data_IF_810913695694
#
_entry.id   IF_810913695694
#
_cell.length_a   1.000
_cell.length_b   1.000
_cell.length_c   1.000
_cell.angle_alpha   90.00
_cell.angle_beta   90.00
_cell.angle_gamma   90.00
#
_symmetry.space_group_name_H-M   'P 1'
#
loop_
_entity.id
_entity.type
_entity.pdbx_description
1 polymer ?
#
# COMPACT_ATOMS: atom_id res chain seq x y z
N UNK A 1 24.16 10.25 -17.82
CA UNK A 1 24.79 9.17 -18.13
C UNK A 1 23.79 8.47 -18.87
N UNK A 2 24.45 7.35 -19.80
CA UNK A 2 23.47 7.22 -21.00
C UNK A 2 22.82 5.87 -20.48
N UNK A 3 21.48 5.75 -21.48
CA UNK A 3 20.80 4.50 -20.99
C UNK A 3 20.90 3.31 -21.56
N UNK A 4 21.10 2.10 -20.94
CA UNK A 4 21.36 1.23 -21.83
C UNK A 4 20.60 0.12 -22.11
N UNK A 5 18.96 0.37 -21.70
CA UNK A 5 18.15 -0.31 -21.88
C UNK A 5 17.39 -0.62 -23.46
N UNK A 6 17.91 -0.14 -24.30
CA UNK A 6 17.89 -0.21 -25.96
C UNK A 6 18.41 -1.54 -26.39
N UNK A 7 19.41 -2.14 -26.00
CA UNK A 7 19.98 -3.38 -26.78
C UNK A 7 19.32 -4.71 -26.35
N UNK A 8 18.49 -5.15 -27.13
CA UNK A 8 17.70 -6.56 -27.10
C UNK A 8 16.32 -6.56 -28.07
N UNK A 9 16.78 -5.85 -28.85
CA UNK A 9 15.49 -6.06 -30.25
C UNK A 9 16.16 -5.71 -31.62
N UNK A 10 17.14 -6.81 -32.69
CA UNK A 10 17.67 -7.00 -33.72
C UNK A 10 18.70 -7.97 -33.62
N UNK A 11 17.91 -9.33 -34.37
CA UNK A 11 18.34 -10.38 -35.11
C UNK A 11 17.58 -11.43 -34.82
N UNK A 12 17.03 -11.79 -35.80
CA UNK A 12 16.01 -13.31 -36.22
C UNK A 12 15.09 -13.17 -37.04
N UNK A 13 15.14 -12.30 -38.52
CA UNK A 13 14.97 -13.38 -39.32
C UNK A 13 15.76 -14.19 -40.25
N UNK A 14 15.21 -15.61 -40.71
CA UNK A 14 14.11 -16.08 -40.75
C UNK A 14 14.22 -17.87 -40.54
N UNK A 15 13.45 -18.68 -40.58
CA UNK A 15 12.72 -19.68 -41.22
C UNK A 15 11.12 -20.52 -40.82
N UNK A 16 10.25 -20.16 -41.75
CA UNK A 16 8.89 -20.60 -41.19
C UNK A 16 8.61 -22.17 -41.13
N UNK A 17 8.08 -22.56 -40.29
CA UNK A 17 6.88 -23.72 -40.02
C UNK A 17 5.84 -23.57 -39.97
N UNK A 18 4.81 -23.79 -40.79
CA UNK A 18 3.30 -22.96 -40.20
C UNK A 18 2.75 -24.73 -39.35
N UNK A 19 2.40 -24.04 -38.56
CA UNK A 19 1.39 -24.81 -37.98
C UNK A 19 -0.20 -24.55 -37.48
N UNK A 20 -1.52 -24.49 -37.77
CA UNK A 20 -2.57 -23.17 -37.45
C UNK A 20 -3.02 -23.76 -36.09
N UNK A 21 -3.23 -22.30 -35.47
CA UNK A 21 -4.24 -22.11 -34.80
C UNK A 21 -5.37 -22.69 -34.82
N UNK A 22 -5.61 -23.58 -33.41
CA UNK A 22 -6.66 -23.98 -32.79
C UNK A 22 -7.83 -22.64 -31.96
N UNK A 23 -8.48 -22.47 -32.21
CA UNK A 23 -9.41 -21.59 -31.52
C UNK A 23 -10.30 -22.07 -30.63
N UNK A 24 -10.52 -21.76 -29.09
CA UNK A 24 -10.94 -22.85 -28.30
C UNK A 24 -11.99 -21.65 -27.74
N UNK A 25 -13.16 -21.45 -28.73
CA UNK A 25 -14.47 -21.02 -28.54
C UNK A 25 -14.83 -21.09 -27.10
N UNK A 26 -15.16 -20.17 -26.13
CA UNK A 26 -16.34 -20.04 -25.29
C UNK A 26 -17.73 -20.90 -25.58
N UNK A 27 -17.87 -21.77 -24.50
CA UNK A 27 -19.48 -22.51 -24.56
C UNK A 27 -19.82 -22.42 -23.28
N UNK A 28 -20.76 -21.19 -22.66
CA UNK A 28 -21.79 -21.62 -21.68
C UNK A 28 -23.19 -22.94 -22.00
N UNK A 29 -23.23 -23.76 -21.19
CA UNK A 29 -24.51 -24.66 -21.55
C UNK A 29 -24.92 -24.87 -20.10
N UNK A 30 -25.69 -24.88 -19.27
CA UNK A 30 -26.39 -25.35 -18.24
C UNK A 30 -27.10 -26.53 -18.76
N UNK A 31 -27.50 -27.33 -17.82
CA UNK A 31 -28.15 -28.74 -17.65
C UNK A 31 -28.13 -29.81 -17.23
N UNK A 32 -28.21 -29.84 -15.98
CA UNK A 32 -29.08 -31.40 -15.51
C UNK A 32 -28.36 -32.16 -15.26
N UNK A 33 -28.41 -33.07 -13.64
CA UNK A 33 -28.39 -34.11 -12.73
C UNK A 33 -28.81 -35.35 -13.38
N UNK A 34 -27.60 -36.01 -13.21
CA UNK A 34 -27.82 -37.96 -12.43
C UNK A 34 -26.85 -37.41 -11.54
N UNK A 35 -27.68 -37.94 -9.98
CA UNK A 35 -27.22 -38.94 -8.95
C UNK A 35 -26.86 -40.17 -9.19
N UNK A 36 -25.43 -40.33 -8.74
CA UNK A 36 -25.13 -41.60 -7.66
C UNK A 36 -24.01 -41.36 -6.94
N UNK A 37 -24.41 -42.04 -5.47
CA UNK A 37 -23.83 -42.53 -4.85
C UNK A 37 -22.24 -43.33 -4.70
N UNK A 38 -21.39 -42.51 -4.38
CA UNK A 38 -20.00 -43.07 -3.66
C UNK A 38 -19.29 -41.86 -2.66
N UNK A 39 -19.07 -42.33 -1.26
CA UNK A 39 -18.51 -42.15 -0.48
C UNK A 39 -17.11 -41.67 -0.38
N UNK A 40 -16.53 -40.16 -0.17
CA UNK A 40 -15.17 -40.28 -0.03
C UNK A 40 -14.83 -38.71 0.99
N UNK A 41 -13.90 -38.89 2.06
CA UNK A 41 -13.89 -38.10 2.82
C UNK A 41 -13.11 -36.73 2.67
N UNK A 42 -13.53 -35.79 2.29
CA UNK A 42 -12.76 -34.93 1.29
C UNK A 42 -12.51 -33.96 2.79
N UNK A 43 -11.34 -33.61 2.97
CA UNK A 43 -10.83 -32.71 4.30
C UNK A 43 -11.29 -31.35 3.88
N UNK A 44 -12.44 -31.27 4.81
CA UNK A 44 -13.22 -29.16 4.81
C UNK A 44 -11.96 -28.29 5.17
N UNK A 45 -11.60 -27.49 4.39
CA UNK A 45 -10.87 -26.51 4.66
C UNK A 45 -12.58 -25.49 4.43
N UNK A 46 -13.14 -25.15 5.61
CA UNK A 46 -13.96 -24.47 6.00
C UNK A 46 -13.78 -22.96 5.00
N UNK A 47 -14.71 -22.85 3.66
CA UNK A 47 -14.67 -21.41 3.16
C UNK A 47 -15.48 -20.47 4.18
N UNK A 48 -14.64 -19.93 4.97
CA UNK A 48 -15.27 -19.37 6.04
C UNK A 48 -16.29 -17.87 5.29
N UNK A 49 -17.31 -18.22 5.92
CA UNK A 49 -18.70 -17.43 5.46
C UNK A 49 -18.45 -15.87 5.61
N UNK A 50 -17.79 -15.79 4.36
CA UNK A 50 -17.65 -13.99 4.28
C UNK A 50 -19.04 -12.43 4.57
N UNK A 51 -18.54 -12.29 5.82
CA UNK A 51 -19.77 -11.47 6.22
C UNK A 51 -20.03 -10.42 5.55
N UNK A 52 -21.38 -9.80 5.05
CA UNK A 52 -21.34 -8.83 4.47
C UNK A 52 -20.60 -7.62 5.17
N UNK A 53 -20.48 -6.86 4.21
CA UNK A 53 -20.00 -5.46 4.53
C UNK A 53 -20.64 -4.39 4.85
N UNK A 54 -21.15 -3.69 5.86
CA UNK A 54 -22.62 -2.99 5.60
C UNK A 54 -22.07 -1.48 4.46
N UNK A 55 -23.25 -1.74 3.51
CA UNK A 55 -23.05 -0.54 2.82
C UNK A 55 -23.28 0.92 2.55
N UNK A 56 -21.93 1.53 2.12
CA UNK A 56 -21.49 3.17 2.51
C UNK A 56 -21.69 3.58 1.45
N UNK A 57 -21.31 5.07 1.53
CA UNK A 57 -21.36 6.13 0.24
C UNK A 57 -19.84 5.45 -0.08
N UNK A 58 -19.10 5.74 -1.07
CA UNK A 58 -18.12 5.87 -1.69
C UNK A 58 -17.46 7.50 -2.36
N UNK A 59 -16.43 7.76 -2.19
CA UNK A 59 -15.42 8.91 -2.90
C UNK A 59 -16.03 8.88 -4.16
N UNK A 60 -16.18 10.32 -4.58
CA UNK A 60 -16.49 10.27 -6.39
C UNK A 60 -14.78 10.21 -6.88
N UNK A 61 -14.40 9.29 -7.78
CA UNK A 61 -12.94 9.52 -8.06
C UNK A 61 -13.11 10.76 -9.48
N UNK A 62 -13.94 11.35 -9.71
CA UNK A 62 -13.95 12.37 -10.58
C UNK A 62 -13.75 13.66 -10.09
N UNK A 63 -14.74 13.83 -8.88
CA UNK A 63 -14.28 15.10 -8.13
C UNK A 63 -13.03 15.76 -7.95
N UNK A 64 -12.50 17.20 -7.80
CA UNK A 64 -11.42 17.66 -7.74
C UNK A 64 -10.75 17.29 -6.77
N UNK A 65 -9.32 16.90 -6.72
CA UNK A 65 -8.66 17.41 -5.75
C UNK A 65 -7.81 18.45 -4.84
N UNK A 66 -8.10 18.76 -3.73
CA UNK A 66 -7.53 19.93 -2.76
C UNK A 66 -5.97 19.37 -2.12
N UNK A 67 -5.13 20.27 -2.05
CA UNK A 67 -3.56 20.34 -1.62
C UNK A 67 -4.07 20.87 -0.18
N UNK A 68 -3.50 19.37 0.61
CA UNK A 68 -3.74 19.51 2.22
C UNK A 68 -1.77 20.21 2.38
N UNK A 69 -1.44 18.83 2.12
CA UNK A 69 0.36 19.52 2.15
C UNK A 69 1.05 19.52 0.83
N UNK A 70 2.59 20.32 0.82
CA UNK A 70 2.84 20.44 -0.28
C UNK A 70 4.12 20.61 -0.56
N UNK A 71 5.04 19.67 -0.95
CA UNK A 71 6.59 19.96 -0.73
C UNK A 71 6.97 19.57 0.48
N UNK A 72 6.74 19.51 1.63
CA UNK A 72 7.24 19.67 3.16
C UNK A 72 8.64 18.53 3.22
N UNK A 73 9.29 18.97 4.09
CA UNK A 73 10.49 17.95 4.50
C UNK A 73 9.57 16.67 5.16
N UNK A 74 10.49 15.67 5.03
CA UNK A 74 10.55 14.44 6.06
C UNK A 74 12.00 14.63 6.84
N UNK A 75 12.06 13.49 7.84
CA UNK A 75 13.17 13.16 8.33
C UNK A 75 14.38 12.51 7.25
N UNK A 76 13.98 11.83 6.71
CA UNK A 76 14.88 11.08 5.45
C UNK A 76 14.75 11.79 4.43
N UNK A 77 15.93 11.94 3.33
CA UNK A 77 16.01 12.08 2.04
C UNK A 77 15.77 11.14 1.17
N UNK A 78 14.63 9.89 1.48
CA UNK A 78 14.21 9.04 0.35
C UNK A 78 12.87 9.10 -0.07
N UNK A 79 12.39 8.52 -0.84
CA UNK A 79 11.21 8.77 -1.59
C UNK A 79 10.45 8.53 -0.58
N UNK A 80 8.79 9.28 0.11
CA UNK A 80 7.76 8.73 0.14
C UNK A 80 7.54 7.52 0.18
N UNK A 81 7.39 6.23 1.23
CA UNK A 81 6.27 5.18 0.70
C UNK A 81 5.27 4.89 1.06
N UNK A 82 4.46 5.35 2.44
CA UNK A 82 3.31 5.87 2.45
C UNK A 82 2.90 6.72 3.77
N UNK A 83 1.89 6.82 4.42
CA UNK A 83 1.49 7.91 5.40
C UNK A 83 -0.41 7.46 5.86
N UNK A 84 0.00 7.76 6.98
CA UNK A 84 -1.68 7.85 8.06
C UNK A 84 -1.91 8.78 8.84
N UNK A 85 -2.89 9.12 9.11
CA UNK A 85 -3.33 10.29 10.34
C UNK A 85 -3.43 9.43 11.58
N UNK A 86 -2.80 9.88 12.53
CA UNK A 86 -3.72 9.94 13.91
C UNK A 86 -5.09 10.94 13.74
N UNK A 87 -6.30 10.49 13.20
CA UNK A 87 -7.29 11.36 13.00
C UNK A 87 -7.66 12.44 14.75
N UNK A 88 -7.20 11.68 16.00
CA UNK A 88 -7.73 12.26 17.23
C UNK A 88 -6.41 13.20 17.53
N UNK A 89 -5.46 13.14 17.18
CA UNK A 89 -4.52 14.25 17.66
C UNK A 89 -3.85 14.96 16.77
N UNK A 90 -4.56 15.10 15.47
CA UNK A 90 -4.47 15.97 13.72
C UNK A 90 -2.92 15.82 13.88
N UNK A 91 -2.37 14.64 14.01
CA UNK A 91 -0.83 14.20 13.29
C UNK A 91 -1.10 13.50 12.34
N UNK A 92 -0.25 13.47 11.10
CA UNK A 92 0.49 13.00 10.27
C UNK A 92 1.68 12.25 10.14
N UNK A 93 1.59 10.81 10.28
CA UNK A 93 3.07 9.75 10.39
C UNK A 93 3.25 9.29 8.57
N UNK A 94 4.74 9.47 8.61
CA UNK A 94 4.78 9.37 7.24
C UNK A 94 5.96 8.22 7.28
N UNK A 95 6.30 7.36 6.30
CA UNK A 95 7.01 6.09 6.45
C UNK A 95 8.09 6.60 4.86
N UNK A 96 9.39 6.45 5.22
CA UNK A 96 10.50 6.44 4.49
C UNK A 96 11.60 5.07 3.94
N UNK A 97 12.27 4.51 3.06
CA UNK A 97 13.52 3.91 3.85
C UNK A 97 14.43 4.44 4.20
N UNK A 98 15.14 3.70 5.18
CA UNK A 98 16.12 4.48 5.76
C UNK A 98 17.17 5.24 4.81
N UNK A 99 17.94 6.55 4.92
CA UNK A 99 19.24 6.63 4.59
C UNK A 99 20.67 6.18 4.82
N UNK A 100 21.09 5.82 3.39
CA UNK A 100 21.95 5.23 3.04
C UNK A 100 23.19 5.96 3.97
N UNK A 101 24.39 5.93 4.46
CA UNK A 101 25.29 5.97 5.80
C UNK A 101 25.25 6.98 6.93
N UNK A 102 23.66 6.69 7.40
CA UNK A 102 23.27 6.72 8.75
C UNK A 102 24.03 5.58 9.32
N UNK A 103 23.92 5.99 10.96
CA UNK A 103 24.26 4.62 12.12
C UNK A 103 23.38 4.80 13.01
N UNK A 104 22.33 3.96 13.44
CA UNK A 104 21.16 3.78 13.71
C UNK A 104 21.54 3.25 15.25
N UNK A 105 21.08 3.02 16.82
CA UNK A 105 21.38 2.80 17.87
C UNK A 105 21.34 1.44 17.84
N UNK A 106 22.47 0.95 18.47
CA UNK A 106 22.94 -0.93 18.12
C UNK A 106 23.66 -1.05 17.35
N UNK A 107 23.76 -0.45 16.22
CA UNK A 107 24.64 -0.30 15.11
C UNK A 107 26.41 -0.37 15.20
N UNK A 108 27.03 -1.25 14.46
CA UNK A 108 29.08 -1.49 14.48
C UNK A 108 29.25 -0.71 13.58
N UNK A 109 28.41 -0.27 12.59
CA UNK A 109 28.83 0.36 10.86
C UNK A 109 27.58 1.22 10.67
N UNK A 110 28.01 2.12 9.76
CA UNK A 110 27.37 2.46 8.83
C UNK A 110 26.78 1.87 7.31
N UNK A 111 25.37 1.84 7.45
CA UNK A 111 24.64 0.95 6.09
C UNK A 111 24.67 1.74 4.85
N UNK A 112 24.56 1.49 3.92
CA UNK A 112 24.32 1.89 2.19
C UNK A 112 23.05 2.13 1.97
N UNK A 113 22.50 3.11 1.07
CA UNK A 113 21.03 2.68 0.94
C UNK A 113 20.17 1.23 0.09
N UNK A 114 21.13 0.89 -0.54
CA UNK A 114 20.88 -0.78 -1.08
C UNK A 114 20.67 -1.76 0.14
N UNK A 115 21.52 -1.79 1.24
CA UNK A 115 21.40 -2.61 2.06
C UNK A 115 20.27 -2.48 3.56
N UNK A 116 20.31 -0.89 3.78
CA UNK A 116 18.94 -0.59 3.84
C UNK A 116 17.68 -0.98 3.49
N UNK A 117 17.35 -0.84 2.23
CA UNK A 117 16.60 -1.31 1.24
C UNK A 117 16.31 -2.61 1.32
N UNK A 118 17.10 -3.69 1.41
CA UNK A 118 17.53 -4.97 1.54
C UNK A 118 16.98 -5.62 2.77
N UNK A 119 17.18 -5.03 3.92
CA UNK A 119 16.90 -5.03 5.07
C UNK A 119 15.67 -5.13 5.39
N UNK A 120 15.20 -4.19 4.68
CA UNK A 120 13.48 -3.14 5.08
C UNK A 120 13.98 -2.33 6.27
N UNK A 121 14.48 -1.34 6.29
CA UNK A 121 14.70 -0.34 7.24
C UNK A 121 14.13 0.45 7.17
N UNK A 122 13.10 0.64 7.90
CA UNK A 122 12.29 2.21 7.88
C UNK A 122 12.58 3.19 8.78
N UNK A 123 12.60 4.87 7.97
CA UNK A 123 12.51 6.10 9.02
C UNK A 123 11.07 6.29 8.81
N UNK A 124 10.35 6.85 9.93
CA UNK A 124 8.83 6.70 10.33
C UNK A 124 9.16 8.24 10.89
N UNK A 125 8.49 9.27 10.22
CA UNK A 125 8.77 10.62 10.48
C UNK A 125 6.87 11.08 10.94
N UNK A 126 6.88 11.72 12.53
CA UNK A 126 5.61 12.49 12.86
C UNK A 126 5.69 13.66 12.27
N UNK A 127 4.87 14.21 11.66
CA UNK A 127 4.25 15.61 11.86
C UNK A 127 2.83 16.39 12.14
N UNK A 128 2.72 17.50 12.51
CA UNK A 128 1.75 17.94 12.53
C UNK A 128 0.73 18.21 10.89
N UNK A 129 -0.10 18.89 11.14
CA UNK A 129 -1.06 19.32 9.76
C UNK A 129 -0.47 20.63 9.15
N UNK A 130 0.18 20.63 9.22
CA UNK A 130 1.25 22.28 8.71
C UNK A 130 2.30 21.30 8.11
N UNK A 131 3.06 19.89 8.29
CA UNK A 131 4.16 19.91 7.87
C UNK A 131 5.42 20.20 8.93
N UNK A 132 5.58 20.65 9.67
CA UNK A 132 6.32 20.33 10.73
C UNK A 132 6.54 19.28 11.22
N UNK A 133 7.76 18.81 11.52
CA UNK A 133 8.84 17.64 12.12
C UNK A 133 8.01 17.44 13.35
N UNK A 134 7.86 17.18 13.90
CA UNK A 134 7.21 16.94 15.54
C UNK A 134 8.26 15.38 16.41
N UNK A 135 8.68 14.35 15.22
CA UNK A 135 9.28 13.29 15.95
C UNK A 135 10.10 12.20 14.61
N UNK A 136 10.74 11.77 15.05
CA UNK A 136 11.58 10.29 14.17
C UNK A 136 11.48 9.24 14.80
N UNK A 137 11.13 8.33 14.19
CA UNK A 137 11.38 6.80 14.62
C UNK A 137 11.96 5.69 13.85
N UNK A 138 13.11 5.02 14.06
CA UNK A 138 13.41 4.00 12.70
C UNK A 138 12.77 2.32 13.62
N UNK A 139 12.73 1.90 12.20
CA UNK A 139 12.23 0.54 12.13
C UNK A 139 12.97 -0.19 11.54
N UNK A 140 13.76 -1.15 12.15
CA UNK A 140 14.57 -2.05 11.52
C UNK A 140 14.67 -3.16 11.32
N UNK A 141 14.77 -3.92 9.95
CA UNK A 141 14.09 -5.23 9.63
C UNK A 141 12.47 -5.19 9.57
N UNK A 142 11.35 -3.91 9.04
CA UNK A 142 10.46 -4.68 9.39
C UNK A 142 9.48 -4.42 7.62
N UNK A 143 10.36 -3.74 6.86
CA UNK A 143 10.00 -4.15 5.59
C UNK A 143 10.33 -2.70 4.43
N UNK A 144 9.08 -2.72 3.75
CA UNK A 144 9.37 -2.29 2.18
C UNK A 144 8.66 -0.72 2.84
N UNK A 145 7.58 -0.45 3.67
CA UNK A 145 7.15 0.56 3.93
C UNK A 145 5.91 1.12 3.17
N UNK A 146 5.24 0.05 1.94
CA UNK A 146 4.00 0.74 0.87
C UNK A 146 2.52 0.47 1.81
N UNK A 147 2.50 0.65 2.78
CA UNK A 147 1.22 1.00 3.65
C UNK A 147 1.57 1.06 5.12
N UNK A 148 1.18 1.57 6.18
CA UNK A 148 0.81 1.67 6.97
C UNK A 148 -0.16 2.30 7.44
N UNK A 149 -0.95 1.69 8.73
CA UNK A 149 -1.78 1.95 9.47
C UNK A 149 -2.01 2.78 10.82
N UNK A 150 -2.81 3.82 11.18
CA UNK A 150 -2.25 4.56 12.55
C UNK A 150 -3.68 4.13 12.96
N UNK A 151 -3.71 3.83 14.77
CA UNK A 151 -4.92 4.16 15.69
C UNK A 151 -4.74 5.00 16.72
N UNK A 152 -5.31 6.10 16.97
CA UNK A 152 -5.42 6.93 17.79
C UNK A 152 -6.01 6.25 19.31
N UNK A 153 -5.41 6.61 20.08
CA UNK A 153 -6.10 5.79 21.51
C UNK A 153 -6.11 6.87 22.39
N UNK A 154 -6.49 6.82 23.52
CA UNK A 154 -5.88 7.69 25.18
C UNK A 154 -4.63 7.57 25.67
N UNK A 155 -4.11 6.40 25.20
CA UNK A 155 -2.38 6.57 25.68
C UNK A 155 -1.78 6.76 24.33
N UNK A 156 -1.94 7.12 23.59
CA UNK A 156 -1.42 7.60 22.31
C UNK A 156 -1.43 7.34 21.12
N UNK A 157 -0.63 7.56 19.83
CA UNK A 157 -0.69 7.03 18.50
C UNK A 157 0.06 5.54 18.43
N UNK A 158 -1.20 4.44 18.10
CA UNK A 158 -0.52 3.04 17.52
C UNK A 158 -0.33 2.82 16.43
N UNK A 159 1.02 3.06 15.73
CA UNK A 159 0.93 2.43 14.48
C UNK A 159 1.20 1.01 14.19
N UNK A 160 0.50 0.61 12.65
CA UNK A 160 0.38 -0.56 12.26
C UNK A 160 1.22 -0.56 10.89
N UNK A 161 2.24 -2.01 10.63
CA UNK A 161 3.23 -1.90 9.59
C UNK A 161 3.58 -3.41 9.56
N UNK A 162 3.87 -3.71 8.59
CA UNK A 162 4.83 -4.88 8.21
C UNK A 162 6.17 -4.95 9.24
N UNK A 163 6.48 -6.33 9.52
CA UNK A 163 7.45 -6.82 10.65
C UNK A 163 8.03 -7.91 9.57
N UNK A 164 9.15 -7.87 10.39
CA UNK A 164 9.82 -9.66 10.44
C UNK A 164 10.04 -9.34 8.52
N UNK A 165 11.02 -8.43 8.17
CA UNK A 165 11.26 -8.88 6.78
C UNK A 165 12.08 -9.43 6.70
N UNK A 166 11.73 -10.07 5.18
CA UNK A 166 12.28 -11.06 4.23
C UNK A 166 13.17 -10.38 3.10
N UNK A 167 14.41 -11.14 2.54
CA UNK A 167 14.86 -10.39 1.55
C UNK A 167 14.30 -11.29 0.47
N UNK A 168 14.10 -10.48 -0.32
CA UNK A 168 13.67 -10.93 -2.20
C UNK A 168 14.44 -9.84 -3.23
N UNK A 169 15.11 -10.54 -3.98
CA UNK A 169 15.63 -10.50 -5.23
C UNK A 169 14.73 -9.59 -6.44
N UNK A 170 14.96 -8.22 -6.82
CA UNK A 170 14.27 -7.50 -7.83
C UNK A 170 14.69 -8.25 -9.30
N UNK A 171 14.36 -8.05 -10.40
CA UNK A 171 14.41 -8.47 -11.61
C UNK A 171 15.83 -7.40 -11.94
N UNK A 172 15.95 -6.59 -11.20
CA UNK A 172 17.52 -5.87 -11.76
C UNK A 172 18.85 -6.61 -10.72
N UNK A 173 18.53 -7.34 -9.84
CA UNK A 173 19.76 -7.99 -9.29
C UNK A 173 19.82 -7.34 -7.72
N UNK A 174 18.76 -6.52 -7.41
CA UNK A 174 19.15 -5.23 -6.41
C UNK A 174 18.05 -6.22 -5.46
N UNK A 175 18.49 -5.84 -4.31
CA UNK A 175 17.46 -6.77 -2.82
C UNK A 175 16.50 -5.78 -2.27
N UNK A 176 14.91 -5.77 -1.98
CA UNK A 176 14.08 -5.56 -1.21
C UNK A 176 13.58 -6.35 0.04
N UNK A 177 13.72 -5.56 1.02
CA UNK A 177 13.14 -6.25 2.66
C UNK A 177 11.83 -6.75 2.19
N UNK A 178 10.65 -7.27 2.53
CA UNK A 178 9.25 -7.33 2.77
C UNK A 178 8.92 -8.08 3.88
N UNK A 179 7.98 -7.54 4.97
CA UNK A 179 7.41 -7.91 5.96
C UNK A 179 6.85 -9.42 5.62
N UNK A 180 6.84 -10.20 6.70
CA UNK A 180 6.03 -11.34 6.64
C UNK A 180 4.94 -11.60 7.67
N UNK A 181 4.68 -10.54 8.48
CA UNK A 181 3.77 -10.79 9.80
C UNK A 181 3.52 -8.61 9.59
N UNK A 182 3.09 -8.72 10.61
CA UNK A 182 1.79 -7.23 10.88
C UNK A 182 2.62 -7.16 12.19
N UNK A 183 3.23 -5.98 12.59
CA UNK A 183 3.07 -5.32 14.06
C UNK A 183 2.51 -4.31 14.48
N UNK A 184 2.28 -4.10 15.48
CA UNK A 184 1.45 -3.02 16.31
C UNK A 184 2.56 -2.45 17.30
N UNK A 185 2.77 -0.94 17.27
CA UNK A 185 3.45 -0.26 18.19
C UNK A 185 3.20 0.87 18.78
N UNK A 186 3.88 1.53 19.55
CA UNK A 186 3.28 2.96 20.33
C UNK A 186 4.63 3.65 19.72
N UNK A 187 4.03 5.15 18.75
CA UNK A 187 5.57 5.94 18.06
C UNK A 187 5.95 6.64 19.66
N UNK A 188 7.55 6.40 19.51
CA UNK A 188 8.34 6.61 20.53
C UNK A 188 9.41 7.76 19.76
N UNK A 189 9.08 8.79 19.89
CA UNK A 189 10.09 9.90 19.57
C UNK A 189 11.87 9.75 20.05
N UNK A 190 12.76 9.82 18.79
CA UNK A 190 14.26 9.05 19.06
C UNK A 190 14.36 7.70 19.25
N UNK A 191 13.18 6.95 18.89
CA UNK A 191 13.51 5.27 19.34
C UNK A 191 13.73 4.63 17.61
N UNK A 192 14.49 3.53 18.16
CA UNK A 192 14.74 2.54 16.94
C UNK A 192 14.38 1.15 17.66
N UNK A 193 13.49 0.92 16.61
CA UNK A 193 12.63 -0.85 17.00
C UNK A 193 13.49 -1.79 16.05
N UNK A 194 13.73 -2.82 16.38
CA UNK A 194 13.70 -4.37 15.60
C UNK A 194 12.68 -4.73 15.76
N UNK A 195 12.44 -5.81 14.55
CA UNK A 195 11.36 -7.01 14.74
C UNK A 195 11.34 -7.63 16.15
N UNK A 196 12.56 -7.76 16.65
CA UNK A 196 12.60 -8.55 18.26
C UNK A 196 12.01 -7.70 19.39
N UNK A 197 12.00 -6.51 19.18
CA UNK A 197 11.57 -5.40 20.45
C UNK A 197 10.86 -5.80 20.80
N UNK A 198 10.72 -5.77 22.22
CA UNK A 198 9.39 -6.12 23.01
C UNK A 198 7.94 -5.53 22.89
N UNK A 199 8.49 -3.78 22.59
CA UNK A 199 7.53 -3.42 22.54
C UNK A 199 6.53 -3.75 21.25
N UNK A 200 6.73 -4.22 20.48
CA UNK A 200 5.83 -4.72 19.11
C UNK A 200 4.70 -5.38 19.82
N UNK A 201 3.39 -5.76 19.42
CA UNK A 201 2.96 -7.06 19.39
C UNK A 201 3.18 -7.41 17.57
N UNK A 202 2.87 -8.25 17.34
CA UNK A 202 3.02 -9.36 16.19
C UNK A 202 1.78 -9.58 15.75
N UNK A 203 1.32 -10.02 14.51
CA UNK A 203 0.47 -10.60 14.09
C UNK A 203 0.67 -11.18 12.99
N UNK A 204 0.82 -12.64 12.92
CA UNK A 204 0.86 -13.60 11.64
C UNK A 204 -0.66 -13.86 11.59
N UNK A 205 -0.79 -13.74 10.31
CA UNK A 205 -1.84 -14.44 9.49
C UNK A 205 -1.68 -16.09 9.60
N UNK A 206 -2.83 -17.08 8.55
CA UNK A 206 -2.17 -18.71 8.36
C UNK A 206 -0.91 -18.67 7.57
N UNK A 207 -0.40 -19.68 7.67
CA UNK A 207 0.68 -19.85 7.07
C UNK A 207 0.57 -19.70 4.97
N UNK A 208 1.63 -19.76 4.85
CA UNK A 208 1.40 -19.24 3.45
C UNK A 208 1.34 -18.00 2.78
N UNK A 209 0.88 -17.23 3.84
CA UNK A 209 0.61 -16.23 3.79
C UNK A 209 2.41 -14.97 3.64
N UNK A 210 2.26 -14.37 2.66
CA UNK A 210 4.17 -13.36 3.19
C UNK A 210 3.15 -11.91 2.47
N UNK A 211 4.44 -10.97 2.30
CA UNK A 211 3.86 -9.39 1.96
C UNK A 211 3.10 -8.95 3.04
N UNK A 212 3.00 -8.85 4.03
CA UNK A 212 1.63 -7.97 4.71
C UNK A 212 2.05 -6.97 4.91
N UNK A 213 0.90 -5.96 4.30
CA UNK A 213 0.86 -4.57 4.71
C UNK A 213 -0.67 -4.11 5.22
N UNK A 214 -0.66 -2.74 5.98
CA UNK A 214 -2.04 -2.90 6.47
C UNK A 214 -2.46 -1.32 6.31
N UNK A 215 -3.64 -1.10 6.36
CA UNK A 215 -4.52 0.06 6.44
C UNK A 215 -5.29 0.14 6.91
N UNK A 216 -5.65 1.19 8.16
CA UNK A 216 -6.74 1.47 8.97
C UNK A 216 -7.80 2.20 8.28
N UNK A 217 -8.92 1.72 8.68
CA UNK A 217 -10.55 2.49 8.76
C UNK A 217 -11.00 3.50 9.91
N UNK A 218 -10.39 4.58 10.33
CA UNK A 218 -10.76 5.14 11.30
C UNK A 218 -12.52 4.82 11.86
N UNK A 219 -13.07 5.45 10.79
CA UNK A 219 -14.39 5.58 10.67
C UNK A 219 -15.50 4.44 11.27
N UNK A 220 -15.29 3.04 10.59
CA UNK A 220 -15.72 1.51 10.56
C UNK A 220 -14.77 0.87 11.99
N UNK A 221 -13.77 0.99 12.41
CA UNK A 221 -13.49 0.24 12.90
C UNK A 221 -12.89 -0.92 12.25
N UNK A 222 -12.48 -0.83 10.94
CA UNK A 222 -11.59 -1.78 10.12
C UNK A 222 -10.48 -1.53 9.94
N UNK A 223 -9.51 -2.71 9.71
CA UNK A 223 -8.13 -3.23 9.43
C UNK A 223 -8.34 -4.13 8.23
N UNK A 224 -7.48 -3.59 7.29
CA UNK A 224 -7.27 -4.17 5.97
C UNK A 224 -5.69 -4.54 5.66
N UNK A 225 -5.97 -6.01 5.72
CA UNK A 225 -4.60 -6.12 5.09
C UNK A 225 -4.45 -6.82 4.13
N UNK A 226 -3.40 -6.41 3.26
CA UNK A 226 -3.05 -6.80 1.97
C UNK A 226 -1.75 -7.61 2.28
N UNK A 227 -2.20 -8.90 1.63
CA UNK A 227 -1.08 -9.81 1.28
C UNK A 227 -1.10 -10.59 0.34
N UNK A 228 0.01 -11.28 0.04
CA UNK A 228 0.33 -12.28 -1.10
C UNK A 228 0.04 -13.83 -0.24
N UNK A 229 -1.06 -14.63 -1.05
CA UNK A 229 -1.40 -16.24 -0.80
C UNK A 229 -0.91 -16.57 -1.92
N UNK A 230 -0.53 -17.59 -2.22
CA UNK A 230 -0.16 -18.63 -3.09
C UNK A 230 0.72 -18.17 -4.29
N UNK A 231 1.38 -16.43 -4.29
CA UNK A 231 2.13 -15.63 -5.26
C UNK A 231 0.89 -14.81 -5.64
N UNK A 232 -0.20 -14.47 -5.18
CA UNK A 232 -1.01 -13.83 -5.50
C UNK A 232 -1.16 -12.47 -4.63
N UNK A 233 -1.70 -11.27 -4.97
CA UNK A 233 -2.09 -10.26 -3.55
C UNK A 233 -3.15 -10.39 -3.91
N UNK A 234 -4.14 -10.35 -2.64
CA UNK A 234 -5.47 -10.21 -1.77
C UNK A 234 -5.55 -9.23 -0.93
N UNK A 235 -6.78 -8.85 -0.75
CA UNK A 235 -7.04 -7.66 0.39
C UNK A 235 -8.24 -8.50 1.30
N UNK A 236 -7.51 -8.18 2.39
CA UNK A 236 -8.73 -9.26 3.57
C UNK A 236 -8.96 -7.60 4.62
N UNK A 237 -10.52 -7.75 4.90
CA UNK A 237 -10.82 -6.92 5.81
C UNK A 237 -11.27 -7.75 6.84
N UNK A 238 -10.62 -6.92 8.12
CA UNK A 238 -11.10 -7.47 9.30
C UNK A 238 -11.66 -6.06 10.19
N UNK A 239 -12.83 -6.62 11.33
CA UNK A 239 -12.78 -5.65 12.62
C UNK A 239 -11.84 -5.60 13.16
N UNK A 240 -11.10 -4.50 13.54
CA UNK A 240 -9.44 -4.56 14.24
C UNK A 240 -9.98 -4.50 15.58
N UNK A 241 -11.22 -4.50 16.74
CA UNK A 241 -11.01 -5.05 18.01
C UNK A 241 -10.15 -6.23 17.85
N UNK A 242 -11.24 -7.03 16.98
CA UNK A 242 -11.39 -8.55 17.39
C UNK A 242 -10.45 -9.31 16.68
N UNK A 243 -9.19 -8.51 15.74
CA UNK A 243 -8.20 -8.20 15.48
C UNK A 243 -7.02 -8.41 16.06
N UNK A 244 -7.23 -7.23 16.75
CA UNK A 244 -5.76 -7.15 18.03
C UNK A 244 -6.08 -7.96 18.92
N UNK A 245 -7.25 -8.92 19.54
CA UNK A 245 -7.12 -9.74 20.67
C UNK A 245 -7.11 -11.09 20.10
N UNK A 246 -6.71 -11.60 18.98
CA UNK A 246 -6.31 -12.72 18.11
C UNK A 246 -7.56 -13.35 17.10
N UNK A 247 -8.39 -12.73 16.81
CA UNK A 247 -9.34 -13.18 15.96
C UNK A 247 -9.27 -12.80 14.61
N UNK A 248 -9.92 -13.80 13.82
CA UNK A 248 -9.04 -13.89 12.10
C UNK A 248 -10.75 -14.24 11.46
N UNK A 249 -11.44 -13.50 11.62
CA UNK A 249 -12.69 -13.49 11.16
C UNK A 249 -12.90 -12.90 10.01
N UNK A 250 -13.02 -13.49 8.68
CA UNK A 250 -12.57 -12.42 7.44
C UNK A 250 -13.87 -11.56 6.79
N UNK A 251 -14.20 -10.32 7.01
CA UNK A 251 -15.52 -10.28 6.99
C UNK A 251 -15.61 -9.64 5.34
N UNK A 252 -14.17 -9.32 4.29
CA UNK A 252 -14.29 -9.40 2.98
C UNK A 252 -12.85 -10.29 2.60
N UNK A 253 -12.68 -10.54 1.87
CA UNK A 253 -11.74 -11.26 1.15
C UNK A 253 -11.53 -10.77 -0.78
N UNK A 254 -10.65 -10.04 -1.27
CA UNK A 254 -10.81 -9.53 -2.75
C UNK A 254 -9.65 -9.69 -2.79
N UNK A 255 -9.53 -9.90 -4.37
CA UNK A 255 -8.35 -10.57 -5.07
C UNK A 255 -8.04 -8.87 -5.36
N UNK A 256 -6.61 -8.09 -5.94
CA UNK A 256 -5.87 -7.25 -6.04
C UNK A 256 -6.11 -7.56 -8.21
N UNK A 257 -7.09 -6.35 -8.29
CA UNK A 257 -7.32 -6.13 -10.02
C UNK A 257 -6.32 -6.73 -10.59
N UNK A 258 -6.23 -6.97 -11.61
CA UNK A 258 -4.90 -7.26 -12.52
C UNK A 258 -4.62 -6.05 -13.49
N UNK A 259 -5.59 -5.17 -13.60
CA UNK A 259 -5.64 -4.15 -14.31
C UNK A 259 -5.54 -2.72 -13.52
N UNK A 260 -4.14 -2.36 -12.51
CA UNK A 260 -4.71 -0.79 -11.88
C UNK A 260 -4.11 0.11 -12.49
N UNK A 261 -3.04 -0.10 -13.53
CA UNK A 261 -2.73 1.02 -14.41
C UNK A 261 -3.06 0.65 -15.91
N UNK A 262 -3.56 1.25 -17.06
CA UNK A 262 -3.90 0.80 -18.51
C UNK A 262 -2.21 0.53 -18.77
N UNK A 263 -2.06 -0.58 -19.15
CA UNK A 263 -1.13 -0.92 -20.32
C UNK A 263 0.34 -1.37 -19.37
N UNK A 264 -0.03 -1.06 -18.16
CA UNK A 264 1.59 -1.17 -17.28
C UNK A 264 1.30 -2.48 -16.18
N UNK A 265 1.82 -3.63 -15.78
CA UNK A 265 1.81 -4.66 -15.17
C UNK A 265 2.66 -4.40 -13.97
N UNK A 266 2.13 -4.28 -12.97
CA UNK A 266 2.61 -3.43 -11.18
C UNK A 266 3.34 -2.64 -11.28
N UNK A 267 2.26 -1.90 -10.73
CA UNK A 267 2.21 -0.53 -10.57
C UNK A 267 1.57 0.33 -9.05
N UNK A 268 1.75 -0.97 -8.86
CA UNK A 268 0.73 -0.68 -7.39
C UNK A 268 1.80 0.35 -6.19
N UNK A 269 0.90 1.34 -5.43
CA UNK A 269 1.66 2.43 -4.88
C UNK A 269 1.16 2.69 -3.65
N UNK A 270 -0.27 1.95 -2.71
CA UNK A 270 -0.39 2.39 -1.99
C UNK A 270 -2.36 2.08 -1.54
N UNK A 271 -3.00 1.65 -0.60
CA UNK A 271 -4.37 2.24 -0.24
C UNK A 271 -4.64 2.27 0.71
N UNK A 272 -5.79 2.45 0.87
CA UNK A 272 -7.10 2.80 2.28
C UNK A 272 -8.71 2.25 1.83
N UNK A 273 -9.17 2.06 3.23
CA UNK A 273 -10.33 1.46 2.97
C UNK A 273 -11.78 2.41 4.10
N UNK A 274 -12.42 2.75 3.45
CA UNK A 274 -13.42 3.22 4.23
C UNK A 274 -15.28 2.65 3.56
N UNK A 275 -15.41 2.18 4.83
CA UNK A 275 -17.08 1.70 4.22
C UNK A 275 -16.95 0.25 3.88
N UNK A 276 -17.59 -0.20 3.05
CA UNK A 276 -17.72 -0.84 1.64
C UNK A 276 -17.08 -0.84 0.87
N UNK A 277 -16.19 0.31 0.52
CA UNK A 277 -14.88 0.14 -0.49
C UNK A 277 -13.53 0.42 -0.40
N UNK A 278 -12.67 -0.36 -1.18
CA UNK A 278 -11.27 -0.35 -0.99
C UNK A 278 -10.58 0.60 -2.06
N UNK A 279 -10.16 1.49 -1.59
CA UNK A 279 -9.23 2.67 -2.60
C UNK A 279 -7.88 2.27 -3.15
N UNK A 280 -7.38 1.70 -4.68
CA UNK A 280 -6.13 1.46 -5.13
C UNK A 280 -5.48 2.61 -5.41
N UNK A 281 -4.24 2.78 -5.31
CA UNK A 281 -3.30 3.78 -6.34
C UNK A 281 -2.56 2.91 -6.79
N UNK A 282 -2.13 3.52 -8.36
CA UNK A 282 -0.95 2.75 -8.91
C UNK A 282 -0.97 4.15 -9.64
N UNK A 283 0.80 3.76 -10.34
CA UNK A 283 1.16 4.90 -11.37
C UNK A 283 2.54 4.70 -10.64
N UNK A 284 3.77 5.63 -11.47
CA UNK A 284 5.01 5.84 -11.39
C UNK A 284 5.65 7.20 -11.58
N UNK A 285 6.74 7.34 -11.05
CA UNK A 285 7.07 8.69 -11.70
C UNK A 285 7.74 9.04 -12.52
N UNK A 286 7.05 10.45 -12.85
CA UNK A 286 7.81 11.35 -14.45
C UNK A 286 8.78 10.95 -14.95
N UNK A 287 8.48 10.21 -15.94
CA UNK A 287 9.98 9.47 -16.83
C UNK A 287 9.91 8.39 -16.68
N UNK A 288 8.80 8.16 -16.27
CA UNK A 288 8.71 6.31 -15.95
C UNK A 288 7.69 5.42 -16.44
N UNK A 289 7.88 4.43 -17.32
CA UNK A 289 6.53 3.69 -17.69
C UNK A 289 5.19 4.47 -17.91
N UNK A 290 5.85 5.46 -18.66
CA UNK A 290 4.98 6.72 -19.88
C UNK A 290 4.42 7.73 -19.00
N UNK A 291 4.63 7.60 -17.36
CA UNK A 291 3.92 8.79 -16.60
C UNK A 291 4.69 10.41 -17.54
N UNK A 292 3.79 11.02 -18.14
CA UNK A 292 4.75 12.09 -18.76
C UNK A 292 3.75 13.16 -17.85
N UNK A 293 4.68 14.16 -17.59
CA UNK A 293 4.42 15.79 -17.27
C UNK A 293 3.12 16.38 -18.25
N UNK A 294 1.92 17.21 -17.60
CA UNK A 294 1.56 17.27 -16.48
C UNK A 294 1.14 16.39 -15.79
N UNK A 295 0.03 15.35 -17.02
CA UNK A 295 -1.19 14.71 -16.62
C UNK A 295 -0.58 13.53 -15.68
N UNK A 296 0.81 13.06 -15.47
CA UNK A 296 1.38 11.59 -15.64
C UNK A 296 0.43 10.12 -15.77
N UNK A 297 0.37 9.53 -15.13
CA UNK A 297 -0.14 7.70 -15.16
C UNK A 297 -0.76 7.50 -13.83
N UNK A 298 -0.81 8.03 -13.10
CA UNK A 298 -1.43 7.88 -11.48
C UNK A 298 -2.72 7.50 -11.18
N UNK A 299 -3.63 6.59 -11.16
CA UNK A 299 -4.75 6.46 -11.25
C UNK A 299 -5.03 6.02 -9.73
N UNK A 300 -6.81 6.03 -9.69
CA UNK A 300 -7.12 5.31 -7.87
C UNK A 300 -8.23 4.55 -8.77
N UNK A 301 -8.30 3.27 -8.22
CA UNK A 301 -9.21 2.65 -8.15
C UNK A 301 -10.31 1.72 -6.94
N UNK A 302 -11.45 2.36 -7.18
CA UNK A 302 -12.48 1.77 -6.20
C UNK A 302 -12.97 0.39 -6.10
N UNK A 303 -12.46 -0.35 -5.06
CA UNK A 303 -13.16 -2.10 -5.34
C UNK A 303 -14.47 -2.19 -4.40
N UNK A 304 -15.47 -2.39 -4.72
CA UNK A 304 -16.29 -2.95 -3.66
C UNK A 304 -16.34 -4.01 -2.80
N UNK A 305 -15.96 -4.15 -2.02
CA UNK A 305 -16.01 -5.17 -0.46
C UNK A 305 -17.13 -6.00 -0.32
N UNK A 306 -18.10 -5.84 -0.74
CA UNK A 306 -18.81 -7.10 -0.98
C UNK A 306 -18.66 -8.21 -2.60
N UNK A 307 -18.39 -7.23 -3.53
CA UNK A 307 -18.42 -8.38 -4.79
C UNK A 307 -16.92 -8.15 -5.42
N UNK A 308 -16.15 -7.63 -4.73
CA UNK A 308 -14.64 -7.58 -5.37
C UNK A 308 -14.66 -6.99 -6.78
N UNK A 309 -15.90 -6.45 -7.35
CA UNK A 309 -15.97 -5.62 -8.52
C UNK A 309 -14.96 -4.39 -8.33
N UNK A 310 -14.46 -3.86 -9.81
CA UNK A 310 -13.82 -2.48 -9.63
C UNK A 310 -15.40 -1.54 -10.09
N UNK A 311 -15.28 -1.01 -9.27
CA UNK A 311 -16.64 0.16 -9.54
C UNK A 311 -16.83 1.73 -9.69
N UNK A 312 -15.25 1.97 -9.89
CA UNK A 312 -14.55 2.93 -10.98
C UNK A 312 -13.15 2.84 -10.54
N UNK A 313 -12.70 2.89 -11.99
CA UNK A 313 -11.27 3.55 -11.91
C UNK A 313 -11.12 5.13 -12.91
N UNK A 314 -10.38 5.76 -12.08
CA UNK A 314 -9.79 7.36 -12.96
C UNK A 314 -8.74 7.79 -12.38
N UNK A 315 -7.52 8.30 -13.71
CA UNK A 315 -6.61 9.40 -13.67
C UNK A 315 -6.86 10.23 -12.60
N UNK A 316 -6.14 10.54 -11.79
CA UNK A 316 -5.61 11.75 -10.90
C UNK A 316 -4.99 12.53 -11.07
N UNK A 317 -5.04 13.79 -11.76
CA UNK A 317 -4.49 15.22 -11.68
C UNK A 317 -3.35 15.75 -10.57
N UNK A 318 -4.30 15.25 -9.44
CA UNK A 318 -3.96 15.63 -8.08
C UNK A 318 -2.17 15.99 -8.16
N UNK A 319 -1.53 17.09 -7.84
CA UNK A 319 0.20 17.68 -7.95
C UNK A 319 0.49 17.43 -9.16
N UNK A 320 -0.31 17.92 -9.96
CA UNK A 320 0.20 17.67 -11.67
C UNK A 320 0.79 18.97 -12.17
N UNK A 321 1.62 19.51 -11.13
CA UNK A 321 2.51 20.97 -11.04
C UNK A 321 3.69 20.71 -10.34
N UNK A 322 4.10 19.03 -9.80
CA UNK A 322 5.36 18.64 -8.89
C UNK A 322 6.41 18.78 -10.02
N UNK A 323 7.02 19.42 -9.59
CA UNK A 323 8.51 19.11 -10.44
C UNK A 323 8.54 17.66 -10.40
N UNK A 324 8.70 16.94 -9.52
CA UNK A 324 8.45 14.94 -9.34
C UNK A 324 7.99 14.85 -8.76
N UNK A 325 6.98 14.11 -9.43
CA UNK A 325 5.56 13.40 -8.94
C UNK A 325 5.46 11.61 -9.09
N UNK A 326 5.52 11.02 -8.08
CA UNK A 326 5.44 9.40 -7.53
C UNK A 326 4.25 9.52 -6.57
N UNK A 327 3.59 9.09 -7.27
CA UNK A 327 2.43 8.21 -6.15
C UNK A 327 3.11 7.10 -5.10
N UNK A 328 2.73 7.82 -3.93
CA UNK A 328 3.31 6.97 -2.71
C UNK A 328 2.23 6.82 -1.58
N UNK A 329 1.26 5.94 -1.22
CA UNK A 329 0.53 6.00 0.20
C UNK A 329 -0.62 6.20 -0.40
N UNK A 330 -2.02 5.79 0.47
CA UNK A 330 -2.94 6.82 0.27
C UNK A 330 -3.64 6.45 2.25
N UNK A 331 -4.30 7.13 2.53
CA UNK A 331 -4.94 7.09 3.71
C UNK A 331 -6.49 7.93 3.83
N UNK A 332 -7.16 7.56 4.76
CA UNK A 332 -8.27 8.50 5.49
C UNK A 332 -8.33 9.38 6.42
N UNK A 333 -8.02 10.43 6.20
CA UNK A 333 -8.37 11.77 6.98
C UNK A 333 -9.85 12.30 7.07
N UNK A 334 -10.02 12.39 9.07
CA UNK A 334 -11.15 12.57 9.35
C UNK A 334 -10.86 14.24 9.88
N UNK A 335 -10.93 15.21 9.05
CA UNK A 335 -10.50 17.17 9.56
C UNK A 335 -10.84 16.88 10.82
N UNK A 336 -12.02 16.67 11.15
CA UNK A 336 -12.58 17.18 12.37
C UNK A 336 -13.41 15.95 12.83
N UNK A 337 -12.46 15.48 14.46
CA UNK A 337 -13.42 14.37 14.71
C UNK A 337 -14.80 14.76 15.57
N UNK A 338 -15.11 15.85 15.88
CA UNK A 338 -16.39 16.27 16.10
C UNK A 338 -17.34 15.90 14.84
N UNK A 339 -17.14 16.38 13.26
CA UNK A 339 -17.66 15.46 12.51
C UNK A 339 -16.73 14.00 11.84
N UNK A 340 -17.27 13.07 12.01
CA UNK A 340 -16.62 11.84 11.87
C UNK A 340 -17.16 11.65 9.78
N UNK A 341 -18.14 12.18 9.86
CA UNK A 341 -18.66 12.07 8.25
C UNK A 341 -18.03 12.95 7.29
N UNK A 342 -17.49 14.07 7.54
CA UNK A 342 -16.43 14.89 7.16
C UNK A 342 -14.89 14.33 6.02
N UNK A 343 -15.19 13.02 5.69
CA UNK A 343 -14.05 12.55 5.45
C UNK A 343 -13.19 12.74 4.28
N UNK A 344 -11.97 12.48 4.40
CA UNK A 344 -11.27 12.90 2.86
C UNK A 344 -10.23 11.76 2.74
N UNK A 345 -10.43 11.09 1.71
CA UNK A 345 -9.90 9.95 0.87
C UNK A 345 -8.35 11.47 0.32
N UNK A 346 -7.44 10.69 1.19
CA UNK A 346 -6.27 11.05 0.87
C UNK A 346 -5.10 10.16 0.06
N UNK A 347 -4.03 11.00 -0.90
CA UNK A 347 -3.15 10.14 -1.62
C UNK A 347 -1.83 11.16 -1.74
N UNK A 348 -0.61 10.70 -1.19
CA UNK A 348 0.18 10.88 -1.00
C UNK A 348 1.39 11.06 -2.16
N UNK A 349 2.21 11.89 -2.63
CA UNK A 349 2.97 12.38 -3.83
C UNK A 349 4.46 12.30 -3.10
N UNK A 350 5.55 11.69 -3.70
CA UNK A 350 7.08 12.25 -3.81
C UNK A 350 7.21 13.35 -4.82
N UNK A 351 7.93 14.27 -4.29
CA UNK A 351 7.89 15.13 -4.65
C UNK A 351 9.66 16.14 -4.17
N UNK A 352 9.72 16.90 -5.38
CA UNK A 352 11.30 17.73 -5.03
C UNK A 352 10.51 18.99 -4.87
N UNK A 353 11.91 19.77 -4.24
CA UNK A 353 11.76 21.11 -4.26
C UNK A 353 11.23 22.14 -5.58
N UNK A 354 12.61 21.37 -6.47
CA UNK A 354 12.66 22.11 -7.82
C UNK A 354 13.63 20.87 -8.63
N UNK A 355 13.41 21.25 -10.02
CA UNK A 355 14.53 20.34 -11.11
C UNK A 355 15.97 20.20 -10.43
N UNK A 356 16.18 21.70 -9.77
CA UNK A 356 17.82 21.49 -9.47
C UNK A 356 18.16 20.95 -7.97
N UNK A 357 16.87 21.13 -7.04
CA UNK A 357 16.92 20.88 -5.66
C UNK A 357 16.18 19.16 -5.23
N UNK A 358 16.68 18.22 -5.86
CA UNK A 358 16.19 16.94 -6.13
C UNK A 358 16.10 16.68 -4.63
N UNK A 359 16.22 16.87 -3.58
CA UNK A 359 15.85 16.27 -2.53
C UNK A 359 14.12 16.17 -2.54
N UNK A 360 14.07 14.74 -2.03
CA UNK A 360 12.66 14.39 -1.71
C UNK A 360 11.82 14.59 -0.46
N UNK A 361 10.86 15.43 -1.09
CA UNK A 361 9.51 15.85 -0.53
C UNK A 361 8.36 15.31 -0.39
N UNK A 362 7.15 15.46 0.34
CA UNK A 362 6.19 15.06 0.23
C UNK A 362 5.25 15.89 0.57
N UNK A 363 4.30 15.41 -0.30
CA UNK A 363 2.76 16.54 -0.56
C UNK A 363 1.54 15.16 -0.29
N UNK A 364 0.76 15.45 0.04
CA UNK A 364 -0.84 15.25 0.32
C UNK A 364 -1.90 16.23 -0.52
N UNK A 365 -2.90 15.40 -1.19
CA UNK A 365 -3.41 15.83 -1.67
C UNK A 365 -5.38 14.99 -1.10
N UNK A 366 -6.26 15.06 -1.22
CA UNK A 366 -7.77 14.86 -1.13
C UNK A 366 -8.23 14.98 -1.54
N UNK A 367 -9.55 13.62 -2.13
CA UNK A 367 -11.08 14.53 -2.12
C UNK A 367 -11.62 13.49 -1.04
N UNK A 368 -13.10 15.00 -1.36
CA UNK A 368 -14.13 15.23 0.16
C UNK A 368 -15.41 14.55 -0.44
N UNK A 369 -15.41 14.31 -1.55
CA UNK A 369 -16.90 14.25 -1.99
C UNK A 369 -17.35 12.81 -2.19
N UNK A 370 -18.83 12.29 -1.83
CA UNK A 370 -18.98 11.31 -1.57
C UNK A 370 -20.29 11.09 -2.59
N UNK A 371 -20.71 10.28 -2.80
CA UNK A 371 -21.72 9.49 -3.68
C UNK A 371 -22.67 7.63 -3.55
#
# INVERSE_FOLDING_TARGET
MLDRRKLLRLTGAALGVAVPAVAVTAAQTVGQAHADDDSDTDSGIDEAEVGAVTATKRFDLTAASTMLLREVPLSGTRVLQSFAFDNAQAQLFTVQLVDGGLQLPGETRTYTGAERQAQGDLCLTRLDLSGNILGTMYLRGFGHGVQIGVESTTAGSYLWTETAAVQAANSDGTYSGWGSCLARFKFANGTTLTATSSQLTQYTLESGVDRTTVAVDPVNNRLTVRCRVSGAFRYRLYDLAAFKTGGRTILADVAQPADLMPDYPDTFQGFATYGSYLYLLAGTAYGTDGSVSPDGNTFITCVNWNTGAVTEQKLTKAGYTLPYREPEGMAIQIPDPANPTAVRLCSGFASTTSDTDTRKRASVYYKDVLV
#
